data_IF_688101459718
#
_entry.id   IF_688101459718
#
_cell.length_a   1.000
_cell.length_b   1.000
_cell.length_c   1.000
_cell.angle_alpha   90.00
_cell.angle_beta   90.00
_cell.angle_gamma   90.00
#
_symmetry.space_group_name_H-M   'P 1'
#
loop_
_entity.id
_entity.type
_entity.pdbx_description
1 polymer ?
#
# COMPACT_ATOMS: atom_id res chain seq x y z
N UNK A 1 -23.04 -5.01 4.96
CA UNK A 1 -21.61 -5.37 4.46
C UNK A 1 -21.57 -6.18 3.91
N UNK A 2 -21.00 -6.14 2.25
CA UNK A 2 -20.95 -7.75 1.96
C UNK A 2 -19.39 -8.33 2.21
N UNK A 3 -18.89 -8.98 3.20
CA UNK A 3 -18.01 -9.98 3.48
C UNK A 3 -16.70 -9.86 2.03
N UNK A 4 -17.78 -11.16 1.17
CA UNK A 4 -17.36 -11.44 -0.15
C UNK A 4 -16.79 -10.46 -0.87
N UNK A 5 -16.82 -8.97 -0.81
CA UNK A 5 -16.81 -8.08 -2.15
C UNK A 5 -15.31 -7.65 -1.38
N UNK A 6 -15.81 -7.20 0.54
CA UNK A 6 -14.38 -6.78 0.96
C UNK A 6 -13.02 -7.82 0.89
N UNK A 7 -13.13 -9.18 0.53
CA UNK A 7 -12.35 -10.29 0.86
C UNK A 7 -11.55 -9.71 -0.96
N UNK A 8 -12.71 -9.92 -1.59
CA UNK A 8 -12.46 -9.32 -3.26
C UNK A 8 -11.20 -8.31 -2.95
N UNK A 9 -11.81 -7.28 -2.63
CA UNK A 9 -11.33 -6.00 -2.82
C UNK A 9 -9.74 -5.83 -2.08
N UNK A 10 -9.70 -6.74 -0.88
CA UNK A 10 -8.62 -6.82 -0.47
C UNK A 10 -7.16 -7.87 -1.28
N UNK A 11 -7.60 -8.51 -1.85
CA UNK A 11 -6.87 -9.69 -2.45
C UNK A 11 -6.84 -8.85 -3.62
N UNK A 12 -7.55 -8.40 -4.49
CA UNK A 12 -7.06 -7.30 -6.01
C UNK A 12 -6.25 -6.15 -5.36
N UNK A 13 -6.25 -5.44 -4.10
CA UNK A 13 -5.41 -4.57 -4.09
C UNK A 13 -3.78 -4.75 -3.33
N UNK A 14 -3.84 -6.15 -2.48
CA UNK A 14 -2.60 -6.78 -2.32
C UNK A 14 -2.14 -7.15 -3.64
N UNK A 15 -2.69 -7.66 -4.82
CA UNK A 15 -1.88 -7.57 -5.82
C UNK A 15 -1.52 -6.66 -6.29
N UNK A 16 -2.11 -5.51 -6.53
CA UNK A 16 -1.83 -4.64 -7.48
C UNK A 16 -0.57 -3.70 -5.94
N UNK A 17 -0.66 -3.69 -5.67
CA UNK A 17 0.10 -3.02 -4.25
C UNK A 17 1.73 -3.77 -4.37
N UNK A 18 2.00 -5.31 -4.61
CA UNK A 18 3.27 -6.19 -5.09
C UNK A 18 3.68 -5.67 -6.16
N UNK A 19 2.25 -5.84 -7.63
CA UNK A 19 2.48 -5.57 -8.50
C UNK A 19 3.52 -3.97 -8.69
N UNK A 20 3.14 -2.91 -8.17
CA UNK A 20 3.65 -1.93 -8.70
C UNK A 20 4.49 -1.74 -7.99
N UNK A 21 5.06 -2.19 -6.56
CA UNK A 21 6.29 -2.37 -5.78
C UNK A 21 7.43 -3.18 -6.31
N UNK A 22 6.77 -4.14 -7.28
CA UNK A 22 7.87 -4.59 -7.80
C UNK A 22 7.80 -4.30 -9.30
N UNK A 23 7.41 -3.37 -9.69
CA UNK A 23 7.80 -2.26 -11.05
C UNK A 23 8.81 -1.17 -10.48
N UNK A 24 8.03 -0.57 -9.75
CA UNK A 24 8.95 1.04 -9.14
C UNK A 24 10.65 0.21 -8.58
N UNK A 25 10.78 -0.62 -7.93
CA UNK A 25 12.25 -1.07 -7.76
C UNK A 25 12.91 -2.02 -8.66
N UNK A 26 11.36 -2.53 -9.15
CA UNK A 26 12.37 -3.77 -9.99
C UNK A 26 12.90 -2.94 -12.05
N UNK A 27 11.80 -1.67 -12.53
CA UNK A 27 12.55 -1.21 -13.42
C UNK A 27 13.63 0.43 -13.13
N UNK A 28 13.37 0.79 -12.09
CA UNK A 28 14.75 1.94 -12.01
C UNK A 28 15.85 0.95 -10.71
N UNK A 29 16.16 0.31 -11.48
CA UNK A 29 17.73 -0.37 -10.88
C UNK A 29 18.28 0.77 -9.73
N UNK A 30 18.76 2.15 -9.79
CA UNK A 30 18.89 3.52 -9.40
C UNK A 30 17.80 3.48 -7.82
N UNK A 31 17.05 3.00 -7.89
CA UNK A 31 15.55 2.92 -6.50
C UNK A 31 17.04 1.62 -5.85
N UNK A 32 16.65 0.52 -6.22
CA UNK A 32 17.22 -0.43 -5.44
C UNK A 32 18.50 -0.47 -5.34
N UNK A 33 19.69 0.35 -5.90
CA UNK A 33 20.70 0.47 -5.48
C UNK A 33 21.02 1.44 -4.05
N UNK A 34 20.10 2.46 -4.11
CA UNK A 34 20.17 3.17 -2.91
C UNK A 34 19.54 2.64 -1.73
N UNK A 35 18.79 1.52 -1.38
CA UNK A 35 18.99 0.16 -0.17
C UNK A 35 20.03 -0.26 -0.33
N UNK A 36 21.34 -0.93 -1.27
CA UNK A 36 21.99 -1.31 -0.77
C UNK A 36 23.52 -0.57 -0.50
N UNK A 37 23.19 0.72 0.15
CA UNK A 37 24.18 1.63 0.42
C UNK A 37 24.36 1.46 2.07
N UNK A 38 23.04 1.00 2.47
CA UNK A 38 22.92 0.62 4.26
C UNK A 38 22.83 -0.83 4.54
N UNK A 39 23.85 -1.59 4.07
CA UNK A 39 23.59 -2.85 4.60
C UNK A 39 23.96 -3.24 6.22
N UNK A 40 24.00 -2.38 6.78
CA UNK A 40 23.71 -2.23 8.68
C UNK A 40 22.08 -2.27 8.34
N UNK A 41 21.64 -1.47 7.70
CA UNK A 41 19.92 -1.63 7.84
C UNK A 41 19.17 -2.55 7.79
N UNK A 42 19.06 -2.60 6.36
CA UNK A 42 18.42 -3.64 5.22
C UNK A 42 18.99 -5.36 5.32
N UNK A 43 18.46 -5.81 5.05
CA UNK A 43 18.50 -7.43 4.91
C UNK A 43 19.55 -7.93 3.86
N UNK A 44 20.02 -8.24 3.73
CA UNK A 44 20.73 -9.05 2.19
C UNK A 44 19.56 -9.81 1.27
N UNK A 45 19.37 -9.68 -0.14
CA UNK A 45 18.89 -10.18 -0.85
C UNK A 45 18.24 -11.19 -0.81
N UNK A 46 18.87 -12.23 -0.15
CA UNK A 46 18.80 -13.67 0.40
C UNK A 46 17.87 -13.61 1.77
N UNK A 47 18.27 -12.62 2.58
CA UNK A 47 17.45 -12.65 3.43
C UNK A 47 16.29 -12.08 3.83
N UNK A 48 15.92 -10.94 2.44
CA UNK A 48 14.78 -10.46 2.44
C UNK A 48 13.88 -11.48 1.52
N UNK A 49 14.04 -12.55 0.77
CA UNK A 49 13.45 -13.57 0.30
C UNK A 49 13.21 -14.46 1.25
N UNK A 50 13.74 -14.42 2.45
CA UNK A 50 13.45 -15.40 3.71
C UNK A 50 12.32 -15.08 4.09
N UNK A 51 12.67 -14.12 4.01
CA UNK A 51 11.46 -13.26 5.37
C UNK A 51 10.38 -12.67 4.65
N UNK A 52 10.44 -12.61 3.23
CA UNK A 52 8.85 -12.34 2.67
C UNK A 52 7.30 -12.74 2.64
N UNK A 53 7.62 -14.19 3.31
CA UNK A 53 6.21 -14.90 3.27
C UNK A 53 5.78 -14.17 4.50
N UNK A 54 6.94 -13.31 5.76
CA UNK A 54 5.83 -12.77 6.97
C UNK A 54 5.80 -11.51 6.29
N UNK A 55 6.22 -10.98 5.74
CA UNK A 55 6.09 -9.31 5.16
C UNK A 55 4.57 -9.18 4.22
N UNK A 56 4.52 -10.44 3.46
CA UNK A 56 3.16 -10.80 2.64
C UNK A 56 2.06 -10.99 3.44
N UNK A 57 2.25 -11.64 4.71
CA UNK A 57 0.88 -11.87 5.26
C UNK A 57 0.87 -10.90 6.30
N UNK A 58 1.76 -10.08 6.54
CA UNK A 58 1.70 -8.79 7.59
C UNK A 58 0.59 -7.85 7.19
N UNK A 59 1.32 -7.91 5.54
CA UNK A 59 0.35 -6.80 4.38
C UNK A 59 -0.87 -7.16 3.92
N UNK A 60 -1.24 -8.41 3.74
CA UNK A 60 -2.32 -8.61 3.51
C UNK A 60 -3.31 -8.59 4.50
N UNK A 61 -3.01 -8.67 5.67
CA UNK A 61 -3.92 -8.47 7.00
C UNK A 61 -4.00 -6.85 6.97
N UNK A 62 -3.21 -5.99 6.86
CA UNK A 62 -3.32 -4.70 6.59
C UNK A 62 -4.21 -4.29 5.88
N UNK A 63 -3.70 -4.59 4.33
CA UNK A 63 -4.74 -4.00 3.61
C UNK A 63 -6.43 -4.84 3.40
N UNK A 64 -6.54 -5.77 4.40
CA UNK A 64 -7.88 -6.34 4.70
C UNK A 64 -8.50 -5.61 6.06
N UNK A 65 -7.82 -4.99 6.82
CA UNK A 65 -8.19 -4.14 7.41
C UNK A 65 -8.63 -2.49 6.87
N UNK A 66 -8.20 -2.27 6.05
CA UNK A 66 -8.38 -1.19 5.02
C UNK A 66 -9.09 -1.11 4.08
N UNK A 67 -9.84 -2.51 3.58
CA UNK A 67 -10.53 -2.92 2.83
C UNK A 67 -12.06 -2.99 3.68
N UNK A 68 -12.30 -3.09 4.81
CA UNK A 68 -12.90 -2.95 5.58
C UNK A 68 -13.33 -2.02 6.02
N UNK A 69 -12.59 -0.82 6.62
CA UNK A 69 -12.48 0.22 6.76
C UNK A 69 -13.06 1.21 5.73
N UNK A 70 -12.63 0.79 4.84
CA UNK A 70 -13.77 1.48 3.56
C UNK A 70 -14.83 0.78 3.59
N UNK A 71 -15.40 0.09 3.59
CA UNK A 71 -16.50 -0.59 3.29
C UNK A 71 -17.28 0.23 4.61
N UNK A 72 -16.96 0.52 5.77
CA UNK A 72 -17.48 0.99 6.75
C UNK A 72 -17.93 3.01 6.37
N UNK A 73 -16.32 3.29 6.15
CA UNK A 73 -16.92 4.95 5.63
C UNK A 73 -17.80 4.70 4.34
N UNK A 74 -17.33 4.12 3.30
CA UNK A 74 -18.30 4.45 2.12
C UNK A 74 -19.55 3.71 1.92
N UNK A 75 -20.09 3.77 3.05
CA UNK A 75 -21.77 2.96 2.38
C UNK A 75 -22.38 3.23 1.24
N UNK A 76 -22.42 4.43 0.69
CA UNK A 76 -23.33 5.29 -0.13
C UNK A 76 -23.17 5.92 -1.50
N UNK A 77 -21.48 4.86 -1.51
CA UNK A 77 -21.49 5.46 -2.84
C UNK A 77 -21.15 4.79 -4.65
N UNK A 78 -22.59 4.86 -5.26
CA UNK A 78 -22.81 3.67 -6.05
C UNK A 78 -21.92 4.68 -7.33
N UNK A 79 -21.81 3.36 -7.92
CA UNK A 79 -21.19 3.61 -9.82
C UNK A 79 -19.47 3.63 -9.55
N UNK A 80 -18.98 3.40 -10.80
CA UNK A 80 -17.42 3.10 -11.19
C UNK A 80 -16.57 4.25 -10.47
N UNK A 81 -16.94 5.70 -11.33
CA UNK A 81 -16.06 6.81 -10.88
C UNK A 81 -16.50 7.11 -9.41
N UNK A 82 -17.30 7.16 -9.14
CA UNK A 82 -17.63 7.21 -7.61
C UNK A 82 -16.46 6.37 -6.64
N UNK A 83 -16.72 4.80 -6.78
CA UNK A 83 -15.54 4.73 -6.21
C UNK A 83 -13.80 4.62 -6.40
N UNK A 84 -13.77 4.82 -7.71
CA UNK A 84 -12.47 4.93 -7.92
C UNK A 84 -12.10 6.31 -7.27
N UNK A 85 -12.68 7.17 -7.39
CA UNK A 85 -12.54 8.84 -6.51
C UNK A 85 -12.82 8.66 -5.37
N UNK A 86 -13.46 8.22 -4.84
CA UNK A 86 -13.31 7.56 -3.22
C UNK A 86 -12.07 6.73 -2.28
N UNK A 87 -11.90 5.72 -3.42
CA UNK A 87 -11.10 4.69 -3.14
C UNK A 87 -9.54 5.52 -3.48
N UNK A 88 -9.61 6.74 -4.34
CA UNK A 88 -7.83 7.24 -4.23
C UNK A 88 -7.99 7.97 -3.38
N UNK A 89 -8.70 9.09 -2.87
CA UNK A 89 -8.68 9.96 -1.94
C UNK A 89 -8.24 8.86 -0.64
N UNK A 90 -9.05 7.81 -0.57
CA UNK A 90 -9.21 7.10 0.52
C UNK A 90 -7.28 6.33 0.95
N UNK A 91 -6.81 5.65 -0.41
CA UNK A 91 -6.08 5.56 -0.23
C UNK A 91 -4.86 6.60 0.04
N UNK A 92 -4.68 7.47 -0.78
CA UNK A 92 -4.15 9.28 -0.51
C UNK A 92 -4.13 9.49 1.27
N UNK A 93 -5.05 9.37 1.90
CA UNK A 93 -5.31 9.71 3.13
C UNK A 93 -4.72 8.68 3.81
N UNK A 94 -4.55 7.51 3.51
CA UNK A 94 -3.91 6.12 4.18
C UNK A 94 -2.03 6.18 3.40
N UNK A 95 -2.14 6.22 2.48
CA UNK A 95 -0.27 7.01 2.01
C UNK A 95 0.09 8.38 3.07
N UNK A 96 -0.64 9.59 3.14
CA UNK A 96 -0.07 10.24 4.17
C UNK A 96 -0.19 10.05 5.64
N UNK A 97 -0.99 9.11 6.03
CA UNK A 97 -0.33 8.68 7.38
C UNK A 97 0.47 7.58 7.16
N UNK A 98 0.81 6.96 6.53
CA UNK A 98 2.36 5.72 6.32
C UNK A 98 3.09 6.57 6.23
N UNK A 99 3.58 7.77 5.55
CA UNK A 99 4.78 8.63 5.08
C UNK A 99 4.90 9.31 6.73
N UNK A 100 3.78 9.72 7.07
CA UNK A 100 4.10 10.13 8.62
C UNK A 100 4.50 9.81 10.01
N UNK A 101 3.59 8.67 9.92
CA UNK A 101 4.11 7.32 10.94
C UNK A 101 5.02 6.59 10.68
N UNK A 102 5.11 6.22 9.85
CA UNK A 102 6.19 5.15 9.36
C UNK A 102 7.49 5.61 8.14
N UNK A 103 7.32 6.69 7.13
CA UNK A 103 8.74 6.47 6.50
C UNK A 103 9.46 7.45 7.14
N UNK A 104 8.73 8.42 8.23
CA UNK A 104 9.37 9.92 8.73
C UNK A 104 9.97 9.39 10.25
N UNK A 105 9.97 8.19 10.96
CA UNK A 105 9.89 7.48 11.92
C UNK A 105 11.40 6.59 11.03
N UNK A 106 11.51 6.30 10.43
CA UNK A 106 12.25 5.43 10.10
C UNK A 106 13.83 6.64 9.36
N UNK A 107 13.20 6.93 8.86
CA UNK A 107 14.07 8.72 9.18
C UNK A 107 15.17 9.07 10.32
N UNK A 108 14.33 9.29 11.36
CA UNK A 108 14.68 9.39 12.68
C UNK A 108 15.13 8.42 13.23
N UNK A 109 15.49 7.11 12.90
CA UNK A 109 15.57 6.26 13.79
C UNK A 109 16.20 5.20 13.27
N UNK A 110 16.47 5.21 12.46
CA UNK A 110 17.48 4.52 11.43
C UNK A 110 18.54 5.08 10.66
N UNK A 111 19.77 4.88 10.32
CA UNK A 111 21.02 5.54 10.03
C UNK A 111 20.79 6.00 8.42
N UNK A 112 19.58 6.25 7.66
CA UNK A 112 19.70 6.14 6.40
C UNK A 112 19.38 7.72 5.82
N UNK A 113 19.90 8.00 4.76
CA UNK A 113 19.99 9.34 4.20
C UNK A 113 18.59 9.80 3.95
N UNK A 114 18.14 11.07 3.57
CA UNK A 114 17.12 11.72 2.93
C UNK A 114 16.71 11.04 1.47
N UNK A 115 17.67 10.95 0.99
CA UNK A 115 17.05 10.75 -0.78
C UNK A 115 16.44 8.65 -0.22
N UNK A 116 16.58 8.24 0.01
CA UNK A 116 16.15 6.83 0.67
C UNK A 116 14.70 7.42 0.96
N UNK A 117 14.82 7.93 1.84
CA UNK A 117 13.96 8.43 2.69
C UNK A 117 12.40 8.90 1.49
N UNK A 118 12.64 9.81 0.87
CA UNK A 118 12.07 10.65 -0.10
C UNK A 118 11.42 9.41 -0.96
N UNK A 119 12.39 8.62 -1.54
CA UNK A 119 12.37 7.61 -2.47
C UNK A 119 10.90 6.97 -1.55
N UNK A 120 11.07 6.32 -0.33
CA UNK A 120 10.11 5.50 -0.06
C UNK A 120 8.65 6.26 0.36
N UNK A 121 9.29 7.40 0.89
CA UNK A 121 7.76 8.23 0.81
C UNK A 121 6.56 8.28 -0.19
N UNK A 122 7.48 8.78 -1.00
CA UNK A 122 7.18 8.55 -2.75
C UNK A 122 6.22 6.83 -3.01
N UNK A 123 7.43 6.32 -3.09
CA UNK A 123 6.61 4.93 -3.47
C UNK A 123 5.02 4.38 -2.45
N UNK A 124 5.57 4.44 -0.96
CA UNK A 124 4.56 4.05 -0.10
C UNK A 124 3.14 5.22 -0.68
N UNK A 125 3.27 6.07 -0.81
CA UNK A 125 2.24 7.05 -0.87
C UNK A 125 1.41 6.35 -2.51
N UNK A 126 1.86 6.32 -3.30
CA UNK A 126 1.69 5.79 -4.78
C UNK A 126 0.85 4.38 -4.58
N UNK A 127 1.42 3.64 -3.48
CA UNK A 127 1.27 2.17 -3.82
C UNK A 127 -0.10 2.31 -2.30
N UNK A 128 -0.07 2.40 -1.81
CA UNK A 128 -1.15 3.14 -1.13
C UNK A 128 -2.69 3.67 -1.52
N UNK A 129 -2.26 4.67 -2.32
CA UNK A 129 -3.33 5.42 -3.19
C UNK A 129 -4.01 4.42 -4.47
N UNK A 130 -3.37 3.93 -5.04
CA UNK A 130 -3.28 2.44 -5.84
C UNK A 130 -4.31 1.56 -5.35
N UNK A 131 -3.53 1.04 -3.98
CA UNK A 131 -4.53 0.01 -3.48
C UNK A 131 -6.04 0.21 -3.38
N UNK A 132 -5.97 1.57 -2.58
CA UNK A 132 -7.06 2.54 -2.09
C UNK A 132 -8.61 2.10 -3.78
N UNK A 133 -7.59 3.07 -4.70
CA UNK A 133 -8.44 2.69 -5.71
C UNK A 133 -9.06 1.52 -5.98
N UNK A 134 -8.59 0.36 -6.29
CA UNK A 134 -8.26 -1.00 -6.13
C UNK A 134 -9.59 -1.06 -5.58
N UNK A 135 -9.37 -0.66 -3.97
CA UNK A 135 -10.21 -1.41 -3.42
C UNK A 135 -11.89 -0.56 -3.41
N UNK A 136 -11.44 0.46 -4.07
CA UNK A 136 -13.10 1.69 -4.12
C UNK A 136 -13.87 0.68 -5.53
N UNK A 137 -12.51 0.39 -6.40
CA UNK A 137 -13.45 -0.04 -7.60
C UNK A 137 -14.21 -1.46 -7.57
N UNK A 138 -13.50 -2.67 -6.67
CA UNK A 138 -13.95 -3.80 -6.03
C UNK A 138 -15.06 -3.35 -5.12
N UNK A 139 -15.55 -2.93 -3.97
CA UNK A 139 -16.10 -2.60 -3.23
C UNK A 139 -17.05 -1.82 -3.95
N UNK A 140 -18.55 -2.05 -4.33
CA UNK A 140 -19.42 -1.29 -4.66
C UNK A 140 -20.68 -1.56 -3.28
N UNK A 141 -21.03 -0.53 -2.53
CA UNK A 141 -22.00 -0.86 -1.55
C UNK A 141 -23.09 -1.64 -2.79
N UNK A 142 -24.13 -2.04 -2.29
CA UNK A 142 -26.14 -2.26 -3.08
C UNK A 142 -26.19 -0.72 -3.16
N UNK A 143 -26.49 -0.34 -4.24
CA UNK A 143 -27.97 0.90 -3.97
C UNK A 143 -29.19 0.66 -2.94
N UNK A 144 -28.92 1.30 -2.26
CA UNK A 144 -30.21 1.28 -1.39
C UNK A 144 -31.29 2.00 -1.99
N UNK A 145 -31.90 1.42 -2.66
CA UNK A 145 -33.40 1.94 -3.16
C UNK A 145 -34.35 2.83 -2.32
#
# INVERSE_FOLDING_TARGET
MNLMRIVLAALGAFVAYFFLGGLIFGVFPSLKNEFLKYPGVYRSHEGQISHMPIGMAGMLVAILVLAILYALLYQGSSGLLSGAANGARFGALVGLFTVGSFVMQHYVNLNIGLKLTLINAVAYFVEWTVAGIVIGLIYRPPMTN
#
